data_IF_554539032552
#
_entry.id   IF_554539032552
#
_cell.length_a   1.000
_cell.length_b   1.000
_cell.length_c   1.000
_cell.angle_alpha   90.00
_cell.angle_beta   90.00
_cell.angle_gamma   90.00
#
_symmetry.space_group_name_H-M   'P 1'
#
loop_
_entity.id
_entity.type
_entity.pdbx_description
1 polymer ?
#
# COMPACT_ATOMS: atom_id res chain seq x y z
N UNK A 1 -33.89 -3.45 -27.97
CA UNK A 1 -33.73 -3.34 -26.64
C UNK A 1 -32.10 -3.66 -26.21
N UNK A 2 -31.34 -2.99 -26.99
CA UNK A 2 -29.43 -3.91 -26.52
C UNK A 2 -29.37 -3.25 -25.01
N UNK A 3 -29.28 -3.81 -24.21
CA UNK A 3 -28.43 -4.36 -22.95
C UNK A 3 -27.17 -3.52 -22.91
N UNK A 4 -27.40 -2.53 -22.14
CA UNK A 4 -25.86 -1.60 -22.07
C UNK A 4 -24.89 -2.32 -20.85
N UNK A 5 -24.40 -3.62 -21.55
CA UNK A 5 -23.40 -4.02 -20.59
C UNK A 5 -22.15 -3.00 -20.57
N UNK A 6 -22.55 -2.19 -19.49
CA UNK A 6 -21.10 -1.25 -19.47
C UNK A 6 -19.94 -2.31 -18.35
N UNK A 7 -19.17 -3.20 -19.00
CA UNK A 7 -18.42 -3.50 -18.39
C UNK A 7 -17.55 -2.84 -17.55
N UNK A 8 -17.73 -2.81 -16.23
CA UNK A 8 -17.17 -2.20 -14.73
C UNK A 8 -16.03 -2.68 -14.96
N UNK A 9 -15.09 -2.16 -15.43
CA UNK A 9 -13.47 -2.31 -15.39
C UNK A 9 -13.21 -2.11 -13.87
N UNK A 10 -12.90 -3.29 -12.71
CA UNK A 10 -12.80 -3.10 -11.56
C UNK A 10 -11.16 -3.35 -12.04
N UNK A 11 -10.72 -2.09 -12.16
CA UNK A 11 -9.45 -1.22 -11.75
C UNK A 11 -8.92 -2.23 -10.48
N UNK A 12 -7.36 -2.82 -10.45
CA UNK A 12 -7.14 -3.29 -9.35
C UNK A 12 -6.94 -1.93 -8.27
N UNK A 13 -7.06 -0.97 -8.27
CA UNK A 13 -7.07 0.27 -7.30
C UNK A 13 -8.49 0.21 -6.10
N UNK A 14 -9.71 -0.12 -7.43
CA UNK A 14 -10.85 0.14 -6.98
C UNK A 14 -11.38 -1.51 -5.67
N UNK A 15 -10.55 -2.07 -5.47
CA UNK A 15 -10.48 -3.62 -5.01
C UNK A 15 -9.55 -3.97 -4.05
N UNK A 16 -10.08 -4.85 -3.07
CA UNK A 16 -9.10 -5.22 -2.21
C UNK A 16 -8.94 -6.53 -2.14
N UNK A 17 -8.25 -7.83 -2.42
CA UNK A 17 -7.88 -8.62 -1.56
C UNK A 17 -8.17 -9.29 0.05
N UNK A 18 -9.24 -9.42 0.29
CA UNK A 18 -9.03 -10.26 1.71
C UNK A 18 -8.96 -8.83 2.78
N UNK A 19 -9.54 -8.56 3.84
CA UNK A 19 -10.04 -7.72 4.77
C UNK A 19 -10.62 -6.02 4.04
N UNK A 20 -10.30 -5.09 4.96
CA UNK A 20 -10.66 -3.76 4.40
C UNK A 20 -9.98 -2.76 4.72
N UNK A 21 -8.63 -3.18 4.93
CA UNK A 21 -7.80 -1.47 5.51
C UNK A 21 -7.44 -1.08 4.51
N UNK A 22 -7.66 -0.92 2.76
CA UNK A 22 -6.87 0.11 2.53
C UNK A 22 -8.64 0.47 1.24
N UNK A 23 -9.44 -0.69 1.23
CA UNK A 23 -10.21 -0.07 0.06
C UNK A 23 -11.23 0.83 1.26
N UNK A 24 -11.43 1.34 2.47
CA UNK A 24 -12.28 2.21 3.41
C UNK A 24 -11.34 3.97 3.19
N UNK A 25 -10.24 3.48 2.03
CA UNK A 25 -9.17 4.74 2.36
C UNK A 25 -9.59 5.56 0.99
N UNK A 26 -9.35 6.59 1.15
CA UNK A 26 -9.26 7.97 -0.28
C UNK A 26 -8.25 7.13 -1.14
N UNK A 27 -7.32 6.17 -1.08
CA UNK A 27 -6.49 5.83 -2.02
C UNK A 27 -5.88 4.35 -1.47
N UNK A 28 -5.44 3.70 -2.45
CA UNK A 28 -4.22 2.38 -2.24
C UNK A 28 -3.42 2.48 -1.70
N UNK A 29 -2.38 2.62 -0.61
CA UNK A 29 -1.32 2.91 -0.92
C UNK A 29 -0.17 2.90 -1.97
N UNK A 30 -0.66 1.70 -3.14
CA UNK A 30 0.45 1.40 -3.78
C UNK A 30 0.22 2.33 -5.29
N UNK A 31 -1.17 3.12 -4.97
CA UNK A 31 -1.03 4.22 -5.93
C UNK A 31 -0.30 5.42 -5.98
N UNK A 32 0.03 5.49 -4.38
CA UNK A 32 0.78 6.82 -4.09
C UNK A 32 2.37 6.53 -4.37
N UNK A 33 2.59 5.19 -4.17
CA UNK A 33 3.76 4.32 -4.26
C UNK A 33 4.25 4.40 -5.94
N UNK A 34 3.87 3.97 -6.71
CA UNK A 34 3.42 3.80 -8.27
C UNK A 34 3.39 5.42 -8.75
N UNK A 35 2.69 6.68 -8.65
CA UNK A 35 2.54 7.18 -9.35
C UNK A 35 3.84 8.59 -9.14
N UNK A 36 4.81 8.01 -7.78
CA UNK A 36 5.90 8.66 -7.18
C UNK A 36 7.05 8.00 -7.45
N UNK A 37 7.31 6.89 -8.19
CA UNK A 37 8.15 6.18 -8.41
C UNK A 37 9.24 5.49 -7.25
N UNK A 38 8.34 5.42 -6.32
CA UNK A 38 8.83 5.07 -4.38
C UNK A 38 9.10 3.60 -5.06
N UNK A 39 10.57 3.32 -4.01
CA UNK A 39 11.58 1.86 -4.25
C UNK A 39 10.21 1.34 -3.16
N UNK A 40 11.05 -0.21 -3.05
CA UNK A 40 10.72 -1.31 -2.38
C UNK A 40 10.77 -1.20 -0.93
N UNK A 41 11.26 -0.44 -0.42
CA UNK A 41 12.11 -0.08 0.89
C UNK A 41 10.77 0.89 1.90
N UNK A 42 10.87 2.18 0.66
CA UNK A 42 9.59 2.95 1.05
C UNK A 42 8.58 2.83 0.77
N UNK A 43 7.87 1.88 0.00
CA UNK A 43 7.03 1.29 -0.98
C UNK A 43 6.23 0.36 0.68
N UNK A 44 7.66 -0.68 0.82
CA UNK A 44 6.67 -0.90 2.17
C UNK A 44 6.55 -0.26 3.40
N UNK A 45 7.29 0.99 3.75
CA UNK A 45 7.23 1.69 4.90
C UNK A 45 5.48 2.47 4.90
N UNK A 46 5.11 3.08 3.74
CA UNK A 46 4.50 3.71 3.61
C UNK A 46 3.24 2.69 3.69
N UNK A 47 3.18 0.81 2.95
CA UNK A 47 2.22 0.33 3.46
C UNK A 47 1.72 -0.25 4.60
N UNK A 48 2.64 -0.45 5.42
CA UNK A 48 2.48 -0.60 6.82
C UNK A 48 2.05 0.29 7.78
N UNK A 49 2.80 1.44 7.41
CA UNK A 49 2.70 2.87 8.19
C UNK A 49 0.56 3.45 8.01
N UNK A 50 0.32 3.58 7.01
CA UNK A 50 -0.36 2.65 5.95
C UNK A 50 -1.98 2.38 6.91
N UNK A 51 -2.11 1.06 7.05
CA UNK A 51 -2.90 0.21 7.42
C UNK A 51 -2.64 -0.22 9.13
N UNK A 52 -2.05 0.53 9.96
CA UNK A 52 -1.53 -0.14 10.94
C UNK A 52 -2.55 -0.39 11.79
N UNK A 53 -3.72 0.91 12.07
CA UNK A 53 -5.01 1.06 12.71
C UNK A 53 -5.88 -0.04 12.63
N UNK A 54 -5.99 -0.55 11.16
CA UNK A 54 -6.62 -1.17 10.39
C UNK A 54 -6.44 -2.50 10.37
N UNK A 55 -5.12 -3.21 10.77
CA UNK A 55 -4.97 -4.47 10.15
C UNK A 55 -3.11 -4.40 11.21
N UNK A 56 -3.10 -5.39 11.84
CA UNK A 56 -1.66 -5.70 12.57
C UNK A 56 -1.20 -5.33 13.18
N UNK A 57 -1.62 -4.01 13.73
CA UNK A 57 -1.63 -3.27 14.79
C UNK A 57 -0.38 -2.35 15.02
N UNK A 58 0.47 -2.54 16.38
CA UNK A 58 1.93 -1.88 16.51
C UNK A 58 3.34 -2.75 15.78
N UNK A 59 2.02 -4.08 15.12
CA UNK A 59 3.21 -4.87 14.60
C UNK A 59 3.83 -4.57 13.25
N UNK A 60 2.54 -4.24 12.38
CA UNK A 60 2.81 -3.22 11.06
C UNK A 60 3.76 -2.10 11.62
N UNK A 61 3.96 -1.31 12.49
CA UNK A 61 4.38 -0.05 12.86
C UNK A 61 6.55 -0.56 13.38
N UNK A 62 6.48 -2.20 13.94
CA UNK A 62 7.83 -2.25 13.56
C UNK A 62 8.64 -2.93 12.59
N UNK A 63 7.15 -3.67 12.02
CA UNK A 63 7.58 -3.79 10.14
C UNK A 63 8.05 -2.76 9.85
N UNK A 64 7.42 -1.06 9.82
CA UNK A 64 7.70 -0.38 9.19
C UNK A 64 9.47 0.09 9.58
N UNK A 65 9.30 0.34 10.65
CA UNK A 65 10.90 0.86 11.39
C UNK A 65 11.93 -0.36 10.50
N UNK A 66 11.61 -1.33 10.81
CA UNK A 66 12.67 -2.70 10.32
C UNK A 66 12.95 -2.07 8.66
N UNK A 67 12.07 -1.96 7.57
CA UNK A 67 12.00 -1.55 6.54
C UNK A 67 13.15 -0.48 6.41
N UNK A 68 12.71 0.80 7.51
CA UNK A 68 13.64 1.96 7.48
C UNK A 68 15.32 1.58 7.88
N UNK A 69 15.32 0.73 8.90
CA UNK A 69 16.42 0.52 9.18
C UNK A 69 16.94 0.00 8.29
N UNK A 70 16.55 -1.11 7.05
CA UNK A 70 17.45 -1.50 6.02
C UNK A 70 17.82 -0.64 5.01
N UNK A 71 16.39 0.48 4.98
CA UNK A 71 17.14 1.56 3.97
C UNK A 71 18.17 2.31 4.13
N UNK A 72 18.48 2.75 6.15
CA UNK A 72 19.40 3.12 6.32
C UNK A 72 20.82 2.66 5.90
N UNK A 73 20.92 1.53 6.66
CA UNK A 73 22.02 0.58 5.68
C UNK A 73 22.20 0.81 4.72
N UNK A 74 21.38 0.47 3.38
CA UNK A 74 22.06 0.75 2.06
C UNK A 74 22.33 2.24 1.50
N UNK A 75 21.93 3.31 2.09
CA UNK A 75 22.25 4.20 1.69
C UNK A 75 23.70 4.97 2.39
N UNK A 76 23.64 4.47 4.00
CA UNK A 76 25.03 4.51 4.84
C UNK A 76 26.05 3.50 4.72
N UNK A 77 26.48 2.55 4.22
CA UNK A 77 26.92 1.42 3.74
C UNK A 77 27.70 1.70 1.90
N UNK A 78 27.09 2.75 1.11
CA UNK A 78 27.40 2.32 -0.12
C UNK A 78 28.55 3.73 0.04
#
# INVERSE_FOLDING_TARGET
MAEDERVVSERASDRQVAGTHYVTRAMQPWDYIAANGIGYFEGNIIKYVSRWRDKGGVEDLRKAAHYLEKLIELETLA
#
